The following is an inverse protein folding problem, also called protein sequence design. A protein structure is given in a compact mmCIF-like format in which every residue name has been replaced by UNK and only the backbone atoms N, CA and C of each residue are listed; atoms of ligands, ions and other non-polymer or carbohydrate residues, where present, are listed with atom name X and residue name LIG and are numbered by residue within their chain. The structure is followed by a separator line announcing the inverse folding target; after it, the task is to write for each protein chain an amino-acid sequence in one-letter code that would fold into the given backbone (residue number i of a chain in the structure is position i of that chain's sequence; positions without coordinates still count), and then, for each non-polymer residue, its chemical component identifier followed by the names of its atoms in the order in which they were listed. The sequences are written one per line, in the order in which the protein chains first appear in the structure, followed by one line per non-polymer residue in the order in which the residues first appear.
data_IF_515731392695
#
_entry.id   IF_515731392695
#
_cell.length_a   1.000
_cell.length_b   1.000
_cell.length_c   1.000
_cell.angle_alpha   90.00
_cell.angle_beta   90.00
_cell.angle_gamma   90.00
#
_symmetry.space_group_name_H-M   'P 1'
#
loop_
_entity.id
_entity.type
_entity.pdbx_description
1 polymer ?
#
# COMPACT_ATOMS: atom_id res chain seq x y z
N UNK A 1 29.86 -12.39 43.60
CA UNK A 1 29.01 -11.28 43.68
C UNK A 1 29.36 -10.48 42.43
N UNK A 2 30.46 -10.01 42.46
CA UNK A 2 30.76 -9.21 41.16
C UNK A 2 30.41 -9.66 40.02
N UNK A 3 30.10 -10.84 39.28
CA UNK A 3 30.06 -11.58 38.14
C UNK A 3 28.46 -11.63 37.67
N UNK A 4 27.89 -11.16 38.81
CA UNK A 4 26.37 -11.04 38.57
C UNK A 4 26.09 -9.80 37.94
N UNK A 5 26.70 -8.55 38.82
CA UNK A 5 26.15 -7.17 38.92
C UNK A 5 26.42 -7.29 36.89
N UNK A 6 27.53 -7.69 36.46
CA UNK A 6 28.29 -7.22 34.81
C UNK A 6 27.45 -8.04 34.04
N UNK A 7 26.35 -8.78 34.42
CA UNK A 7 25.48 -9.56 33.53
C UNK A 7 23.75 -8.36 33.25
N UNK A 8 23.52 -7.89 34.59
CA UNK A 8 22.41 -6.92 34.54
C UNK A 8 22.82 -5.37 34.13
N UNK A 9 23.83 -5.29 33.92
CA UNK A 9 24.29 -3.59 33.41
C UNK A 9 24.60 -4.52 31.81
N UNK A 10 24.65 -5.47 30.87
CA UNK A 10 24.60 -5.64 30.05
C UNK A 10 23.31 -6.03 29.58
N UNK A 11 22.46 -6.47 30.10
CA UNK A 11 20.60 -6.63 30.20
C UNK A 11 19.91 -5.35 30.03
N UNK A 12 20.32 -4.92 30.52
CA UNK A 12 19.89 -3.30 30.80
C UNK A 12 20.42 -2.47 29.37
N UNK A 13 21.29 -2.37 28.80
CA UNK A 13 21.81 -1.55 28.01
C UNK A 13 21.12 -2.26 26.19
N UNK A 14 20.52 -3.67 26.36
CA UNK A 14 19.93 -4.11 24.94
C UNK A 14 18.65 -3.30 25.31
N UNK A 15 17.97 -2.67 26.14
CA UNK A 15 16.36 -2.65 26.06
C UNK A 15 16.05 -0.90 25.41
N UNK A 16 17.42 -0.26 25.76
CA UNK A 16 17.28 1.26 24.84
C UNK A 16 17.21 1.02 23.58
N UNK A 17 16.09 0.99 22.98
CA UNK A 17 15.51 0.98 21.59
C UNK A 17 15.92 2.60 21.49
N UNK A 18 16.57 2.89 20.68
CA UNK A 18 16.48 4.33 20.07
C UNK A 18 15.21 4.67 19.73
N UNK A 19 14.64 6.03 19.92
CA UNK A 19 13.47 6.44 19.46
C UNK A 19 13.92 6.53 17.52
N UNK A 20 13.24 5.55 16.77
CA UNK A 20 13.28 5.62 15.40
C UNK A 20 12.64 6.80 14.68
N UNK A 21 12.63 8.18 14.93
CA UNK A 21 11.80 9.47 14.11
C UNK A 21 11.53 8.89 12.81
N UNK A 22 9.81 8.93 12.46
CA UNK A 22 9.50 8.37 11.47
C UNK A 22 8.26 9.82 11.20
N UNK A 23 8.91 9.97 9.69
CA UNK A 23 7.27 10.75 9.54
C UNK A 23 5.84 10.01 9.30
N UNK A 24 5.19 10.82 9.37
CA UNK A 24 3.34 10.41 9.51
C UNK A 24 2.50 11.42 8.24
N UNK A 25 2.18 10.31 8.06
CA UNK A 25 0.88 10.84 6.94
C UNK A 25 0.03 10.44 7.28
N UNK A 26 -1.33 10.69 6.71
CA UNK A 26 -2.40 10.13 6.53
C UNK A 26 -2.71 9.79 4.92
N UNK A 27 -3.02 8.52 4.69
CA UNK A 27 -3.88 8.46 2.73
C UNK A 27 -5.23 7.56 3.49
N UNK A 28 -5.63 9.01 2.76
CA UNK A 28 -7.28 9.25 2.52
C UNK A 28 -7.95 7.95 1.31
N UNK A 29 -8.93 7.25 1.39
CA UNK A 29 -9.32 6.27 0.66
C UNK A 29 -11.24 6.15 1.29
N UNK A 30 -12.05 6.60 -0.03
CA UNK A 30 -13.16 6.53 -0.08
C UNK A 30 -13.71 5.33 -0.74
N UNK A 31 -14.31 4.51 0.15
CA UNK A 31 -14.68 3.50 -0.06
C UNK A 31 -16.59 3.22 -0.61
N UNK A 32 -16.93 2.70 -1.31
CA UNK A 32 -18.30 2.87 -1.95
C UNK A 32 -18.75 1.70 -0.79
N UNK A 33 -20.21 1.67 -0.98
CA UNK A 33 -20.66 0.46 -0.38
C UNK A 33 -20.79 -1.07 -0.86
N UNK A 34 -19.96 -1.85 -0.62
CA UNK A 34 -19.84 -3.35 -0.87
C UNK A 34 -18.14 -3.57 -1.03
N UNK A 35 -18.00 -3.81 -1.99
CA UNK A 35 -16.48 -4.09 -1.73
C UNK A 35 -15.73 -2.99 -3.11
N UNK A 36 -14.01 -3.01 -2.66
CA UNK A 36 -13.57 -2.27 -2.78
C UNK A 36 -11.92 -2.50 -2.51
N UNK A 37 -11.19 -1.98 -4.10
CA UNK A 37 -9.87 -2.57 -4.33
C UNK A 37 -8.93 -1.37 -3.95
N UNK A 38 -8.42 -1.66 -2.55
CA UNK A 38 -7.21 -0.37 -2.24
C UNK A 38 -5.74 -0.40 -2.17
N UNK A 39 -5.02 0.17 -2.28
CA UNK A 39 -3.62 -0.15 -2.40
C UNK A 39 -3.05 1.03 -1.00
N UNK A 40 -2.02 0.80 -0.42
CA UNK A 40 -1.60 1.10 0.58
C UNK A 40 -0.31 1.56 0.12
N UNK A 41 -0.31 2.97 0.46
CA UNK A 41 1.29 3.84 0.38
C UNK A 41 1.71 4.09 1.49
N UNK A 42 0.59 3.86 2.53
CA UNK A 42 1.65 4.50 3.94
C UNK A 42 1.47 2.81 4.87
N UNK A 43 2.83 3.02 5.79
CA UNK A 43 2.67 1.49 6.54
C UNK A 43 2.36 2.11 7.71
N UNK A 44 1.09 0.81 8.11
CA UNK A 44 -0.18 1.51 9.74
C UNK A 44 0.43 0.45 10.38
N UNK A 45 1.47 -0.46 10.70
CA UNK A 45 2.20 -1.17 11.17
C UNK A 45 1.97 -0.83 12.66
N UNK A 46 2.43 0.49 13.03
CA UNK A 46 2.11 1.14 14.33
C UNK A 46 0.77 0.93 15.16
N UNK A 47 0.28 0.36 14.35
CA UNK A 47 -1.32 -0.67 15.23
C UNK A 47 -1.86 -1.60 14.64
N UNK A 48 -3.09 -2.19 15.35
CA UNK A 48 -3.42 -2.91 14.88
C UNK A 48 -5.03 -2.95 13.69
N UNK A 49 -4.87 -3.66 12.73
CA UNK A 49 -5.73 -3.49 12.20
C UNK A 49 -7.62 -3.03 12.82
N UNK A 50 -7.48 -4.15 13.63
CA UNK A 50 -8.79 -3.66 14.54
C UNK A 50 -8.51 -2.38 15.47
N UNK A 51 -7.33 -1.67 15.51
CA UNK A 51 -7.01 -0.68 16.28
C UNK A 51 -7.77 0.51 14.78
N UNK A 52 -6.99 0.43 13.69
CA UNK A 52 -7.22 1.57 12.70
C UNK A 52 -9.19 1.36 12.60
N UNK A 53 -9.38 0.44 12.42
CA UNK A 53 -10.84 0.22 11.95
C UNK A 53 -11.82 0.61 13.43
N UNK A 54 -11.20 0.29 14.59
CA UNK A 54 -12.11 0.81 15.43
C UNK A 54 -11.73 2.04 16.13
N UNK A 55 -10.61 2.77 16.16
CA UNK A 55 -10.94 4.15 15.82
C UNK A 55 -11.81 5.03 15.65
N UNK A 56 -12.83 5.13 14.50
CA UNK A 56 -14.00 5.48 14.16
C UNK A 56 -15.14 4.64 14.39
N UNK A 57 -16.12 5.11 16.06
CA UNK A 57 -17.15 4.14 15.77
C UNK A 57 -18.14 4.43 14.76
N UNK A 58 -18.38 5.33 13.99
CA UNK A 58 -19.18 4.83 12.72
C UNK A 58 -18.21 4.09 11.73
N UNK A 59 -17.33 3.81 11.84
CA UNK A 59 -16.54 2.96 10.51
C UNK A 59 -17.41 1.62 10.53
N UNK A 60 -18.17 1.81 9.06
CA UNK A 60 -18.72 0.42 8.48
C UNK A 60 -17.83 -0.74 8.11
N UNK A 61 -16.46 -0.56 8.11
CA UNK A 61 -15.67 -1.51 7.17
C UNK A 61 -15.60 -3.10 7.76
N UNK A 62 -16.54 -3.98 7.54
CA UNK A 62 -16.86 -5.36 7.87
C UNK A 62 -15.64 -6.55 7.79
N UNK A 63 -14.86 -6.58 6.98
CA UNK A 63 -14.34 -7.43 6.33
C UNK A 63 -12.69 -6.58 5.46
N UNK A 64 -11.80 -6.62 5.37
CA UNK A 64 -10.30 -6.73 5.07
C UNK A 64 -9.18 -7.71 4.73
N UNK A 65 -9.13 -8.03 3.58
CA UNK A 65 -8.82 -9.21 2.76
C UNK A 65 -7.48 -8.80 2.08
N UNK A 66 -5.81 -8.63 2.66
CA UNK A 66 -4.89 -8.93 2.02
C UNK A 66 -4.36 -9.70 1.27
N UNK A 67 -3.98 -9.12 -0.44
CA UNK A 67 -3.87 -10.11 -1.24
C UNK A 67 -1.97 -10.39 -1.27
N UNK A 68 -2.03 -11.89 -1.00
CA UNK A 68 -0.34 -12.81 -0.95
C UNK A 68 -0.51 -12.92 -2.41
N UNK A 69 0.95 -12.44 -2.77
CA UNK A 69 1.44 -12.49 -4.43
C UNK A 69 1.60 -13.79 -4.62
N UNK A 70 1.37 -14.90 -5.10
CA UNK A 70 1.53 -16.15 -5.52
C UNK A 70 3.11 -16.14 -5.27
N UNK A 71 4.07 -16.68 -4.53
CA UNK A 71 5.32 -17.08 -4.87
C UNK A 71 5.94 -18.23 -5.50
N UNK A 72 4.75 -19.57 -5.11
CA UNK A 72 5.14 -20.87 -5.50
C UNK A 72 4.35 -21.14 -6.74
N UNK A 73 5.54 -22.00 -7.44
CA UNK A 73 5.47 -22.58 -9.29
C UNK A 73 4.31 -23.02 -9.26
N UNK A 74 3.26 -23.30 -9.93
CA UNK A 74 1.76 -23.79 -10.25
C UNK A 74 0.75 -23.03 -9.65
N UNK A 75 1.04 -22.47 -8.85
CA UNK A 75 -0.64 -21.87 -8.81
C UNK A 75 -0.94 -20.66 -9.08
N UNK A 76 -1.60 -20.39 -9.79
CA UNK A 76 -2.29 -18.91 -11.25
C UNK A 76 -3.89 -18.82 -10.61
N UNK A 77 -3.99 -17.81 -10.43
CA UNK A 77 -5.25 -17.40 -10.29
C UNK A 77 -5.62 -16.63 -12.09
N UNK A 78 -6.22 -17.42 -12.60
CA UNK A 78 -6.58 -17.29 -13.94
C UNK A 78 -8.00 -16.64 -14.22
N UNK A 79 -8.72 -16.28 -13.09
CA UNK A 79 -10.27 -15.87 -13.04
C UNK A 79 -9.92 -14.77 -11.86
N UNK A 80 -9.71 -13.40 -12.65
CA UNK A 80 -10.19 -12.50 -11.09
C UNK A 80 -11.66 -11.65 -11.05
N UNK A 81 -12.65 -12.18 -11.58
CA UNK A 81 -13.87 -12.30 -11.95
C UNK A 81 -14.85 -12.79 -10.61
N UNK A 82 -14.16 -14.05 -9.65
CA UNK A 82 -14.70 -14.27 -8.44
C UNK A 82 -13.27 -14.79 -7.75
N UNK A 83 -13.10 -13.94 -7.24
CA UNK A 83 -11.69 -13.73 -5.82
C UNK A 83 -12.14 -15.14 -4.89
N UNK A 84 -11.81 -16.53 -4.39
CA UNK A 84 -12.32 -17.19 -3.45
C UNK A 84 -11.20 -17.27 -2.46
N UNK A 85 -11.78 -17.60 -1.20
CA UNK A 85 -10.83 -17.84 -0.56
C UNK A 85 -10.15 -19.13 -0.28
N UNK A 86 -10.70 -20.24 -1.14
CA UNK A 86 -10.30 -21.47 -0.80
C UNK A 86 -8.92 -21.61 -0.83
N UNK A 87 -8.16 -20.84 -1.32
CA UNK A 87 -6.46 -21.22 -1.84
C UNK A 87 -5.45 -20.37 -1.38
N UNK A 88 -5.70 -19.72 0.21
CA UNK A 88 -4.55 -19.78 0.73
C UNK A 88 -4.34 -18.18 0.32
N UNK A 89 -4.69 -17.48 -0.59
CA UNK A 89 -4.13 -16.58 -1.43
C UNK A 89 -4.31 -14.91 -0.97
N UNK A 90 -5.21 -15.06 0.02
CA UNK A 90 -5.26 -14.28 1.40
C UNK A 90 -5.09 -14.17 2.72
N UNK A 91 -4.80 -12.93 3.20
CA UNK A 91 -4.85 -12.81 4.50
C UNK A 91 -6.11 -12.37 4.98
N UNK A 92 -7.12 -12.60 5.93
CA UNK A 92 -8.25 -12.06 6.14
C UNK A 92 -8.16 -11.68 7.41
N UNK A 93 -9.28 -10.32 7.61
CA UNK A 93 -9.12 -9.81 8.77
C UNK A 93 -11.12 -9.25 8.55
N UNK A 94 -11.31 -10.21 9.72
CA UNK A 94 -13.20 -9.94 10.01
C UNK A 94 -13.45 -9.14 11.26
N UNK A 95 -14.29 -8.04 11.09
CA UNK A 95 -14.65 -6.95 12.59
C UNK A 95 -15.17 -7.97 13.52
N UNK A 96 -16.07 -8.98 13.27
CA UNK A 96 -16.96 -9.79 14.25
C UNK A 96 -16.44 -11.74 13.46
N UNK A 97 -15.27 -11.95 14.10
CA UNK A 97 -14.52 -13.36 13.49
C UNK A 97 -15.47 -14.44 13.75
N UNK A 98 -16.17 -15.27 12.60
CA UNK A 98 -16.53 -16.32 12.70
C UNK A 98 -15.40 -17.53 12.53
N UNK A 99 -14.33 -16.51 12.31
CA UNK A 99 -13.22 -17.40 11.80
C UNK A 99 -12.14 -17.04 12.48
N UNK A 100 -10.89 -17.62 13.00
CA UNK A 100 -9.81 -16.83 12.79
C UNK A 100 -9.15 -16.25 11.96
N UNK A 101 -8.52 -15.03 11.34
CA UNK A 101 -7.99 -14.06 10.29
C UNK A 101 -6.48 -14.33 10.63
N UNK A 102 -5.82 -14.06 9.78
CA UNK A 102 -4.39 -14.04 10.16
C UNK A 102 -4.22 -12.44 9.79
N UNK A 103 -5.21 -11.53 9.03
CA UNK A 103 -4.57 -10.44 8.91
C UNK A 103 -4.28 -9.41 10.33
N UNK A 104 -3.32 -9.07 10.60
CA UNK A 104 -3.07 -8.38 11.79
C UNK A 104 -2.80 -6.81 12.05
N UNK A 105 -2.57 -6.54 10.94
CA UNK A 105 -1.93 -4.98 10.51
C UNK A 105 -1.64 -4.43 9.09
N UNK A 106 -1.88 -3.25 8.79
CA UNK A 106 -1.50 -2.75 7.60
C UNK A 106 -0.30 -2.88 6.82
N UNK A 107 0.29 -3.22 6.31
CA UNK A 107 1.40 -3.08 5.20
C UNK A 107 1.42 -2.17 3.87
N UNK A 108 2.47 -1.19 3.68
CA UNK A 108 2.33 -0.29 2.54
C UNK A 108 2.84 -1.44 1.14
N UNK A 109 2.59 -0.73 0.37
CA UNK A 109 3.10 -1.29 -1.02
C UNK A 109 2.22 -2.87 -0.90
N UNK A 110 1.13 -2.90 -0.67
CA UNK A 110 0.88 -4.06 -1.35
C UNK A 110 -1.09 -3.66 -1.05
N UNK A 111 -1.86 -4.40 -2.14
CA UNK A 111 -3.42 -3.97 -2.25
C UNK A 111 -3.96 -5.04 -1.15
N UNK A 112 -5.32 -4.50 -0.96
CA UNK A 112 -6.56 -4.83 -0.14
C UNK A 112 -7.88 -5.30 -1.10
N UNK A 113 -8.54 -6.18 -0.36
CA UNK A 113 -10.10 -5.78 -0.72
C UNK A 113 -10.88 -5.44 0.85
N UNK A 114 -11.43 -4.35 0.96
CA UNK A 114 -11.91 -3.57 2.00
C UNK A 114 -13.45 -3.78 1.92
N UNK A 115 -14.74 -4.50 2.25
CA UNK A 115 -15.49 -4.78 2.41
C UNK A 115 -16.54 -3.17 3.24
N UNK A 116 -17.27 -1.88 2.79
CA UNK A 116 -17.80 -1.35 3.45
C UNK A 116 -19.29 -2.27 3.83
N UNK A 117 -19.58 -2.18 4.53
CA UNK A 117 -21.01 -2.71 5.07
C UNK A 117 -22.06 -2.25 5.25
N UNK A 118 -21.94 -1.00 5.37
CA UNK A 118 -23.06 0.28 5.18
C UNK A 118 -23.58 0.72 3.69
N UNK A 119 -24.84 0.75 3.21
CA UNK A 119 -25.31 1.07 1.90
C UNK A 119 -25.28 2.66 1.74
N UNK A 120 -23.90 3.55 2.26
CA UNK A 120 -23.05 4.95 2.28
C UNK A 120 -21.63 4.60 1.99
N UNK A 121 -21.46 5.58 1.33
CA UNK A 121 -19.97 5.82 0.98
C UNK A 121 -19.42 6.21 2.36
N UNK A 122 -18.35 5.47 2.40
CA UNK A 122 -17.26 6.19 3.74
C UNK A 122 -15.95 6.68 3.32
N UNK A 123 -15.50 7.65 4.10
CA UNK A 123 -14.18 8.12 3.98
C UNK A 123 -13.32 7.42 4.95
N UNK A 124 -12.43 6.12 4.38
CA UNK A 124 -11.63 5.69 5.30
C UNK A 124 -9.97 6.40 5.66
N UNK A 125 -9.44 7.15 6.72
CA UNK A 125 -8.68 7.96 7.16
C UNK A 125 -6.91 6.94 7.58
N UNK A 126 -6.41 6.47 7.37
CA UNK A 126 -5.31 5.24 7.48
C UNK A 126 -4.07 6.52 7.59
N UNK A 127 -3.53 6.56 9.04
CA UNK A 127 -2.18 6.39 9.75
C UNK A 127 -1.51 5.99 9.32
N UNK A 128 0.19 6.24 9.03
CA UNK A 128 1.07 5.47 8.64
C UNK A 128 2.41 6.45 8.51
N UNK A 129 3.09 5.66 8.21
CA UNK A 129 4.63 6.11 7.49
C UNK A 129 4.91 5.94 6.53
N UNK A 130 5.01 6.87 5.66
CA UNK A 130 5.09 6.99 3.66
C UNK A 130 5.87 5.96 4.07
N UNK A 131 5.87 5.38 2.67
CA UNK A 131 6.72 4.08 1.85
C UNK A 131 7.35 4.39 0.81
N UNK A 132 8.55 4.32 0.31
CA UNK A 132 9.25 3.88 -0.99
C UNK A 132 8.48 3.40 -1.63
N UNK A 133 7.64 3.82 -2.61
CA UNK A 133 7.27 3.09 -4.07
C UNK A 133 7.93 1.73 -4.35
N UNK A 134 7.25 0.41 -4.17
CA UNK A 134 7.64 -1.06 -3.95
C UNK A 134 6.39 -1.84 -4.59
N UNK A 135 7.22 -2.51 -6.11
CA UNK A 135 5.66 -3.04 -6.43
C UNK A 135 6.61 -4.76 -7.07
N UNK A 136 5.92 -6.01 -6.93
CA UNK A 136 6.38 -6.74 -7.58
C UNK A 136 5.09 -7.08 -8.98
N UNK A 137 5.89 -7.91 -10.25
CA UNK A 137 4.73 -8.23 -11.35
C UNK A 137 4.92 -9.50 -11.55
N UNK A 138 4.65 -10.56 -11.78
CA UNK A 138 4.43 -11.87 -11.77
C UNK A 138 4.21 -11.63 -13.42
N UNK A 139 5.01 -12.65 -14.01
CA UNK A 139 4.88 -12.42 -15.41
C UNK A 139 3.75 -13.73 -15.99
N UNK A 140 3.33 -14.29 -15.26
CA UNK A 140 2.42 -15.34 -14.83
C UNK A 140 1.65 -15.39 -14.33
N UNK A 141 -0.04 -15.28 -14.59
CA UNK A 141 -1.06 -14.94 -14.12
C UNK A 141 -1.89 -13.25 -13.83
N UNK A 142 -2.31 -13.11 -12.41
CA UNK A 142 -2.85 -11.87 -12.05
C UNK A 142 -2.24 -10.75 -11.33
N UNK A 143 -1.80 -10.05 -10.81
CA UNK A 143 -0.96 -8.87 -10.93
C UNK A 143 -2.51 -8.18 -9.67
N UNK A 144 -2.41 -7.64 -8.45
CA UNK A 144 -3.39 -6.98 -7.76
C UNK A 144 -2.23 -6.05 -7.11
N UNK A 145 -2.43 -4.59 -8.00
CA UNK A 145 -1.60 -3.77 -7.78
C UNK A 145 -2.51 -1.76 -8.42
N UNK A 146 -1.56 -1.18 -7.31
CA UNK A 146 -2.36 0.05 -7.84
C UNK A 146 -0.84 1.09 -8.09
N UNK A 147 -1.16 2.07 -7.85
CA UNK A 147 -0.31 3.17 -8.75
C UNK A 147 0.07 4.36 -7.86
N UNK A 148 1.08 5.14 -8.08
CA UNK A 148 1.94 6.23 -7.17
C UNK A 148 1.32 6.91 -8.16
N UNK A 149 -0.04 7.12 -8.17
CA UNK A 149 -0.41 8.49 -9.26
C UNK A 149 -0.21 9.81 -8.39
N UNK A 150 -0.42 10.78 -8.57
CA UNK A 150 -0.94 11.89 -7.88
C UNK A 150 -2.77 12.43 -7.71
N UNK A 151 -2.41 12.80 -6.24
CA UNK A 151 -3.72 12.14 -5.83
C UNK A 151 -5.35 13.40 -6.11
N UNK A 152 -4.46 14.54 -7.29
CA UNK A 152 -5.24 15.57 -8.21
C UNK A 152 -5.02 15.32 -9.20
N UNK A 153 -5.91 14.95 -10.15
CA UNK A 153 -5.69 14.70 -11.44
C UNK A 153 -4.97 13.53 -11.82
N UNK A 154 -4.94 12.62 -11.36
CA UNK A 154 -4.32 11.37 -11.54
C UNK A 154 -4.17 11.10 -13.20
N UNK A 155 -3.28 10.59 -13.71
CA UNK A 155 -3.65 10.20 -15.48
C UNK A 155 -4.90 9.19 -16.01
N UNK A 156 -4.75 9.37 -17.19
CA UNK A 156 -5.89 7.89 -17.48
C UNK A 156 -5.10 6.76 -17.38
N UNK A 157 -5.82 5.38 -17.84
CA UNK A 157 -5.08 4.09 -17.72
C UNK A 157 -4.54 3.84 -19.43
N UNK A 158 -4.71 4.74 -20.08
CA UNK A 158 -4.07 4.60 -21.24
C UNK A 158 -2.74 5.23 -22.05
N UNK A 159 -2.86 6.81 -20.62
CA UNK A 159 -1.83 7.63 -20.44
C UNK A 159 -0.62 7.24 -19.84
N UNK A 160 -1.26 6.37 -18.82
CA UNK A 160 -0.64 6.34 -18.02
C UNK A 160 1.08 4.82 -18.16
N UNK A 161 -0.18 3.80 -19.07
CA UNK A 161 0.81 2.95 -19.72
C UNK A 161 1.54 2.82 -21.33
N UNK A 162 1.62 4.65 -21.83
CA UNK A 162 1.93 4.58 -23.15
C UNK A 162 3.33 4.36 -23.04
N UNK A 163 3.91 4.52 -21.97
CA UNK A 163 5.28 3.83 -22.20
C UNK A 163 6.00 2.57 -22.06
N UNK A 164 4.58 1.74 -21.53
CA UNK A 164 5.22 0.26 -21.80
C UNK A 164 4.15 -0.28 -22.82
N UNK A 165 3.77 0.50 -24.30
CA UNK A 165 2.72 -0.49 -25.38
C UNK A 165 2.48 -1.88 -25.33
N UNK A 166 3.33 -2.73 -24.85
CA UNK A 166 3.09 -4.17 -24.99
C UNK A 166 2.22 -4.56 -23.56
N UNK A 167 2.29 -4.10 -22.53
CA UNK A 167 1.35 -4.29 -21.47
C UNK A 167 -0.21 -3.29 -22.01
N UNK A 168 -0.04 -2.11 -22.54
CA UNK A 168 -1.24 -1.34 -22.62
C UNK A 168 -1.90 -1.98 -23.77
N UNK A 169 -1.74 -3.01 -24.72
CA UNK A 169 -2.48 -3.66 -25.89
C UNK A 169 -2.65 -5.11 -25.39
N UNK A 170 -1.54 -5.66 -24.16
CA UNK A 170 -2.55 -6.93 -24.33
C UNK A 170 -2.81 -7.27 -22.36
N UNK A 171 -3.09 -6.40 -21.59
CA UNK A 171 -3.56 -6.12 -20.66
C UNK A 171 -5.14 -6.22 -20.01
N UNK A 172 -5.59 -7.34 -19.62
CA UNK A 172 -6.96 -7.37 -18.95
C UNK A 172 -6.98 -6.67 -17.73
N UNK A 173 -7.72 -5.23 -17.68
CA UNK A 173 -7.58 -4.78 -16.37
C UNK A 173 -9.04 -4.71 -15.28
N UNK A 174 -9.10 -5.45 -14.67
CA UNK A 174 -10.39 -5.48 -13.55
C UNK A 174 -9.99 -4.39 -12.65
N UNK A 175 -11.77 -4.11 -11.82
CA UNK A 175 -11.68 -3.01 -11.07
C UNK A 175 -13.16 -4.01 -10.09
N UNK A 176 -13.14 -3.34 -8.89
CA UNK A 176 -14.42 -3.24 -8.26
C UNK A 176 -15.09 -1.77 -8.31
N UNK A 177 -16.70 -2.48 -8.95
CA UNK A 177 -17.44 -1.17 -9.11
C UNK A 177 -18.21 -0.72 -7.86
N UNK A 178 -18.41 -1.84 -6.51
CA UNK A 178 -18.67 -1.23 -5.51
C UNK A 178 -20.49 -1.65 -5.92
N UNK A 179 -21.00 -1.01 -4.73
CA UNK A 179 -22.67 -1.17 -4.63
C UNK A 179 -23.00 -3.05 -4.42
N UNK A 180 -22.40 -4.16 -4.14
CA UNK A 180 -23.00 -4.88 -4.20
C UNK A 180 -23.69 -4.84 -2.81
N UNK A 181 -24.72 -5.87 -2.60
CA UNK A 181 -25.41 -6.41 -1.97
C UNK A 181 -24.89 -6.29 -0.30
N UNK A 182 -25.37 -6.69 0.89
CA UNK A 182 -25.19 -6.79 1.87
C UNK A 182 -24.68 -8.52 2.24
N UNK A 183 -23.51 -8.80 1.97
CA UNK A 183 -23.28 -10.24 2.17
C UNK A 183 -22.43 -11.13 0.72
N UNK A 184 -22.71 -10.44 -0.05
CA UNK A 184 -22.13 -10.42 -1.53
C UNK A 184 -20.94 -10.93 -1.53
N UNK A 185 -20.34 -11.85 -2.11
CA UNK A 185 -18.91 -12.19 -2.11
C UNK A 185 -18.50 -10.94 -3.51
N UNK A 186 -17.07 -10.67 -3.54
CA UNK A 186 -16.23 -9.64 -4.12
C UNK A 186 -16.55 -10.29 -5.37
N UNK A 187 -16.71 -9.05 -6.44
CA UNK A 187 -17.23 -9.47 -7.95
C UNK A 187 -16.35 -8.27 -8.48
N UNK A 188 -15.50 -8.68 -9.47
CA UNK A 188 -14.83 -7.67 -10.40
C UNK A 188 -15.13 -7.39 -11.89
N UNK A 189 -15.52 -6.29 -12.14
CA UNK A 189 -15.81 -6.02 -13.79
C UNK A 189 -14.36 -5.43 -14.53
N UNK A 190 -14.55 -6.35 -16.01
CA UNK A 190 -13.13 -5.72 -17.01
C UNK A 190 -13.82 -4.39 -17.01
N UNK A 191 -12.73 -3.53 -17.66
CA UNK A 191 -12.57 -1.96 -17.45
C UNK A 191 -11.96 -1.78 -19.37
N UNK A 192 -12.83 -1.43 -19.60
CA UNK A 192 -12.37 -1.45 -21.54
C UNK A 192 -12.54 0.48 -21.67
N UNK A 193 -12.84 1.45 -20.84
CA UNK A 193 -12.82 2.46 -20.89
C UNK A 193 -11.18 3.38 -20.29
N UNK A 194 -10.04 2.47 -20.99
CA UNK A 194 -9.12 2.78 -20.55
C UNK A 194 -8.95 4.37 -20.78
N UNK A 195 -9.20 5.06 -21.81
CA UNK A 195 -8.72 6.49 -22.19
C UNK A 195 -9.55 7.28 -21.17
N UNK A 196 -10.59 7.01 -20.29
CA UNK A 196 -10.87 8.06 -19.93
C UNK A 196 -10.92 7.50 -18.40
N UNK A 197 -10.42 6.55 -18.11
CA UNK A 197 -10.66 6.57 -16.27
C UNK A 197 -9.38 6.63 -15.73
N UNK A 198 -9.51 6.84 -14.93
CA UNK A 198 -8.51 8.40 -13.52
C UNK A 198 -8.06 6.94 -13.02
N UNK A 199 -6.41 6.53 -13.59
CA UNK A 199 -5.77 5.78 -12.24
C UNK A 199 -5.85 6.51 -10.85
N UNK A 200 -6.45 6.52 -9.74
CA UNK A 200 -6.92 6.74 -8.90
C UNK A 200 -6.12 6.54 -7.58
N UNK A 201 -4.95 7.06 -7.07
CA UNK A 201 -4.54 6.88 -6.05
C UNK A 201 -4.63 6.20 -5.11
N UNK A 202 -4.10 4.98 -4.36
CA UNK A 202 -5.31 4.12 -3.42
C UNK A 202 -6.36 3.62 -3.41
N UNK A 203 -6.36 3.04 -4.88
CA UNK A 203 -7.08 2.01 -5.45
C UNK A 203 -6.28 1.12 -6.03
N UNK A 204 -6.62 -0.08 -6.01
CA UNK A 204 -5.95 -1.52 -6.16
C UNK A 204 -6.79 -1.75 -7.90
N UNK A 205 -6.21 -2.32 -8.91
CA UNK A 205 -6.56 -3.26 -9.71
C UNK A 205 -6.23 -4.41 -10.25
N UNK A 206 -6.68 -5.33 -10.64
CA UNK A 206 -6.44 -6.82 -11.18
C UNK A 206 -5.92 -6.82 -12.24
N UNK A 207 -4.59 -6.50 -12.60
CA UNK A 207 -4.00 -7.03 -14.28
C UNK A 207 -3.93 -8.31 -14.70
N UNK A 208 -4.03 -9.11 -15.59
CA UNK A 208 -3.81 -10.34 -16.10
C UNK A 208 -3.05 -10.00 -17.62
N UNK A 209 -1.81 -10.40 -17.67
CA UNK A 209 -0.85 -9.77 -18.82
C UNK A 209 -0.54 -11.62 -19.13
N UNK A 210 -0.52 -12.00 -20.42
CA UNK A 210 0.35 -13.59 -20.42
C UNK A 210 1.47 -13.28 -20.88
N UNK A 211 2.19 -13.47 -19.97
CA UNK A 211 3.77 -13.82 -20.08
C UNK A 211 4.85 -12.25 -20.14
N UNK A 212 4.08 -11.71 -19.54
CA UNK A 212 4.46 -10.50 -20.18
C UNK A 212 5.03 -9.71 -18.52
N UNK A 213 6.43 -9.55 -18.71
CA UNK A 213 7.13 -8.76 -17.59
C UNK A 213 7.17 -7.26 -17.63
N UNK A 214 7.01 -7.18 -16.52
CA UNK A 214 6.36 -5.02 -16.57
C UNK A 214 7.81 -4.33 -15.13
N UNK A 215 8.05 -3.58 -15.73
CA UNK A 215 9.08 -3.10 -14.48
C UNK A 215 8.36 -1.81 -14.68
N UNK A 216 7.39 -1.06 -15.22
CA UNK A 216 6.68 0.55 -15.01
C UNK A 216 5.72 1.10 -13.96
N UNK A 217 5.86 1.23 -13.04
CA UNK A 217 5.26 1.81 -12.12
C UNK A 217 5.11 3.08 -11.94
N UNK A 218 5.62 4.06 -12.63
CA UNK A 218 5.13 5.44 -12.80
C UNK A 218 6.73 5.96 -13.89
N UNK A 219 6.57 7.71 -13.93
CA UNK A 219 7.34 7.71 -15.01
C UNK A 219 9.01 8.05 -14.74
N UNK A 220 9.01 7.69 -12.98
CA UNK A 220 10.30 7.98 -12.16
C UNK A 220 10.44 7.00 -11.31
N UNK A 221 11.55 6.27 -11.54
CA UNK A 221 12.12 5.98 -10.14
C UNK A 221 12.91 6.05 -9.46
N UNK A 222 12.45 6.17 -7.88
CA UNK A 222 13.47 6.61 -6.98
C UNK A 222 14.17 5.48 -6.74
N UNK A 223 15.72 5.54 -6.43
CA UNK A 223 16.40 4.33 -6.13
C UNK A 223 17.11 4.77 -4.34
N UNK A 224 16.93 4.42 -3.53
CA UNK A 224 17.64 4.66 -2.25
C UNK A 224 19.13 4.17 -2.20
N UNK A 225 19.56 5.31 -1.05
CA UNK A 225 20.91 4.46 -0.60
C UNK A 225 20.17 3.32 0.51
N UNK A 226 19.10 3.51 1.40
CA UNK A 226 18.44 2.28 2.04
C UNK A 226 16.91 2.42 1.60
N UNK A 227 16.38 0.98 1.66
CA UNK A 227 15.24 0.66 1.18
C UNK A 227 14.13 1.11 2.16
N UNK A 228 14.48 0.95 3.37
CA UNK A 228 13.41 1.34 4.49
C UNK A 228 14.01 2.63 4.52
N UNK A 229 13.96 3.43 3.31
CA UNK A 229 13.82 5.31 3.62
C UNK A 229 14.76 5.77 3.63
N UNK A 230 14.73 7.01 4.17
CA UNK A 230 15.54 8.04 4.45
C UNK A 230 15.54 8.26 6.17
N UNK A 231 16.47 7.86 7.12
CA UNK A 231 17.08 7.62 8.47
C UNK A 231 17.80 9.18 8.66
N UNK A 232 17.58 9.89 9.02
CA UNK A 232 18.39 11.09 9.79
C UNK A 232 18.37 10.59 11.40
N UNK A 233 19.48 10.64 11.81
CA UNK A 233 19.71 10.34 13.04
C UNK A 233 21.19 10.91 13.42
N UNK A 234 21.80 10.73 14.66
CA UNK A 234 22.64 11.51 14.99
C UNK A 234 24.12 10.75 14.29
N UNK A 235 24.01 9.87 13.40
CA UNK A 235 25.37 9.48 12.56
C UNK A 235 25.37 10.11 11.30
N UNK A 236 23.99 10.41 10.62
CA UNK A 236 24.05 10.38 8.97
C UNK A 236 23.81 11.84 8.59
N UNK A 237 24.50 12.78 8.23
CA UNK A 237 24.48 13.63 8.09
C UNK A 237 24.14 14.20 6.39
N UNK A 238 24.39 13.74 5.49
CA UNK A 238 23.68 13.29 3.84
C UNK A 238 23.45 11.86 3.92
N UNK A 239 22.37 11.89 2.99
CA UNK A 239 21.81 11.29 1.92
C UNK A 239 21.27 11.02 0.82
N UNK A 240 21.88 10.25 0.23
CA UNK A 240 22.02 9.94 -1.74
C UNK A 240 20.67 9.57 -2.40
N UNK A 241 20.17 10.03 -2.94
CA UNK A 241 18.97 9.01 -3.86
C UNK A 241 19.03 9.30 -5.60
N UNK A 242 19.15 8.00 -5.96
CA UNK A 242 19.37 8.15 -7.85
C UNK A 242 17.96 8.60 -8.41
N UNK A 243 17.26 9.06 -9.64
CA UNK A 243 15.88 9.20 -9.89
C UNK A 243 16.55 8.35 -11.30
N UNK A 244 15.51 7.98 -11.71
CA UNK A 244 15.58 7.24 -13.39
C UNK A 244 14.28 7.41 -14.14
N UNK A 245 14.47 8.08 -14.88
CA UNK A 245 13.35 8.39 -16.21
C UNK A 245 13.00 6.91 -16.66
N UNK A 246 11.98 6.66 -16.45
CA UNK A 246 11.44 5.47 -16.88
C UNK A 246 10.78 5.49 -18.28
N UNK A 247 10.69 7.25 -19.02
CA UNK A 247 10.05 7.54 -20.21
C UNK A 247 11.15 8.10 -20.98
N UNK A 248 10.80 7.98 -22.44
CA UNK A 248 11.93 8.52 -23.36
C UNK A 248 11.55 10.34 -23.63
N UNK A 249 10.64 10.46 -23.12
CA UNK A 249 10.47 12.22 -22.75
C UNK A 249 11.24 12.88 -21.58
N UNK A 250 11.45 14.24 -21.53
CA UNK A 250 12.12 14.81 -20.54
C UNK A 250 11.13 15.10 -19.46
N UNK A 251 11.51 14.91 -18.79
CA UNK A 251 10.35 14.96 -17.05
C UNK A 251 11.33 15.95 -16.09
N UNK A 252 10.43 16.82 -15.91
CA UNK A 252 10.35 17.83 -14.78
C UNK A 252 10.37 17.08 -13.24
N UNK A 253 11.45 16.91 -12.81
CA UNK A 253 11.04 16.05 -10.79
C UNK A 253 11.39 17.21 -9.75
N UNK A 254 10.14 17.59 -9.29
CA UNK A 254 10.09 18.72 -7.90
C UNK A 254 10.39 17.91 -6.58
N UNK A 255 11.56 18.25 -6.27
CA UNK A 255 11.57 17.58 -4.90
C UNK A 255 11.12 19.00 -3.65
N UNK A 256 10.44 18.58 -2.55
CA UNK A 256 9.80 19.49 -1.66
C UNK A 256 9.75 18.51 0.05
N UNK A 257 10.25 19.23 0.61
CA UNK A 257 9.92 19.10 1.58
C UNK A 257 8.89 18.91 2.34
N UNK A 258 7.70 18.07 2.88
CA UNK A 258 6.71 17.89 3.57
C UNK A 258 6.25 17.85 5.06
N UNK A 259 6.05 18.47 5.91
CA UNK A 259 6.33 18.27 7.43
C UNK A 259 5.41 17.30 7.87
N UNK A 260 5.51 16.36 8.60
CA UNK A 260 4.98 15.61 9.33
C UNK A 260 3.97 15.74 9.90
N UNK A 261 2.87 14.83 9.44
CA UNK A 261 1.86 15.07 10.56
C UNK A 261 2.06 14.50 11.77
N UNK A 262 1.29 14.57 12.94
CA UNK A 262 0.89 14.69 14.29
C UNK A 262 1.17 13.35 14.79
N UNK A 263 2.27 12.84 15.68
CA UNK A 263 2.11 10.92 15.35
C UNK A 263 1.11 10.77 16.11
N UNK A 264 0.61 9.47 15.82
CA UNK A 264 -0.23 8.66 16.56
C UNK A 264 0.26 8.35 18.29
N UNK A 265 -1.12 8.28 19.20
CA UNK A 265 -1.05 7.84 20.39
C UNK A 265 0.32 6.65 20.71
N UNK A 266 0.95 6.84 21.40
CA UNK A 266 1.96 5.78 21.78
C UNK A 266 3.01 5.79 20.97
N UNK A 267 3.42 6.78 19.97
CA UNK A 267 4.11 7.09 19.19
C UNK A 267 5.40 7.96 19.24
N UNK A 268 6.65 8.41 19.02
CA UNK A 268 7.68 8.74 19.40
C UNK A 268 7.02 10.47 19.15
N UNK A 269 7.15 11.38 20.05
CA UNK A 269 6.51 12.93 19.57
C UNK A 269 7.72 13.21 18.39
N UNK A 270 7.07 14.22 17.49
CA UNK A 270 7.33 15.10 16.13
C UNK A 270 8.66 15.95 17.32
N UNK A 271 10.00 15.70 17.21
CA UNK A 271 10.65 17.01 17.75
C UNK A 271 10.88 18.17 16.78
N UNK A 272 10.43 18.40 15.55
CA UNK A 272 10.67 19.81 14.58
C UNK A 272 11.15 18.93 13.32
N UNK A 273 10.74 20.05 12.84
CA UNK A 273 11.33 19.73 10.64
C UNK A 273 12.76 19.62 11.17
N UNK A 274 13.62 18.81 10.19
CA UNK A 274 15.00 18.93 10.06
C UNK A 274 15.03 19.80 8.66
N UNK A 275 15.65 21.09 9.01
CA UNK A 275 15.95 21.56 7.53
C UNK A 275 16.96 20.87 6.65
N UNK A 276 16.62 20.45 5.79
CA UNK A 276 16.86 19.75 4.66
C UNK A 276 17.71 20.70 3.53
N UNK A 277 18.80 20.84 3.32
CA UNK A 277 19.44 21.06 1.91
C UNK A 277 19.08 19.96 1.26
N UNK A 278 18.54 20.53 0.16
CA UNK A 278 17.97 19.84 -1.50
C UNK A 278 18.80 20.10 -2.36
#
# INVERSE_FOLDING_TARGET
MKRILSLLIGALLLAAGRPAHAQWTTQTVTLKPGWNAVYLHVDATHTTLAGTVGADGANPITEVWLWQPIVAQGRFINNPQQPAVVNNDWSLWNRNPSLTGSLRSLVANHAYLVRNGSGATYTWNIVGRPALPNYSWTAQGVNFIGFPTPPVNPPVVDTFFSPVPALASQAEIYYYPGNEAAGAAPTTAQLFSLFSTPLKRGQAFWIRANNLHNNYFGPVQVIPQDPDGIHFSTALGQYSLRLRNLTPGTLRVTNSLVASASPPAGQPAFVGQVPLLL
#
